data_IF_926428590580
#
_entry.id   IF_926428590580
#
_cell.length_a   1.000
_cell.length_b   1.000
_cell.length_c   1.000
_cell.angle_alpha   90.00
_cell.angle_beta   90.00
_cell.angle_gamma   90.00
#
_symmetry.space_group_name_H-M   'P 1'
#
loop_
_entity.id
_entity.type
_entity.pdbx_description
1 polymer ?
#
# COMPACT_ATOMS: atom_id res chain seq x y z
N UNK A 1 -30.56 10.93 -18.61
CA UNK A 1 -31.17 10.06 -17.41
C UNK A 1 -31.47 11.16 -16.14
N UNK A 2 -32.48 10.72 -15.65
CA UNK A 2 -33.21 11.71 -14.72
C UNK A 2 -31.89 11.42 -13.02
N UNK A 3 -32.07 12.53 -12.20
CA UNK A 3 -30.90 12.78 -11.40
C UNK A 3 -31.86 12.51 -10.12
N UNK A 4 -32.08 10.83 -9.78
CA UNK A 4 -33.37 10.73 -8.57
C UNK A 4 -33.01 12.28 -7.40
N UNK A 5 -33.72 12.26 -7.09
CA UNK A 5 -33.43 13.45 -6.18
C UNK A 5 -33.57 12.57 -4.61
N UNK A 6 -33.42 11.76 -4.73
CA UNK A 6 -33.37 10.53 -3.26
C UNK A 6 -31.91 11.24 -1.97
N UNK A 7 -32.35 12.51 -1.92
CA UNK A 7 -31.30 12.71 -0.69
C UNK A 7 -31.78 12.36 0.62
N UNK A 8 -31.12 11.13 1.06
CA UNK A 8 -31.35 10.72 2.58
C UNK A 8 -30.90 11.91 3.33
N UNK A 9 -31.76 11.93 4.17
CA UNK A 9 -31.09 12.73 5.28
C UNK A 9 -30.28 11.94 6.64
N UNK A 10 -29.29 12.41 7.65
CA UNK A 10 -28.55 11.84 7.96
C UNK A 10 -27.13 11.32 8.05
N UNK A 11 -26.66 10.65 8.68
CA UNK A 11 -25.49 10.41 8.54
C UNK A 11 -25.15 9.26 8.00
N UNK A 12 -24.16 8.82 6.93
CA UNK A 12 -24.30 7.48 6.51
C UNK A 12 -23.11 6.79 6.46
N UNK A 13 -22.99 5.64 7.13
CA UNK A 13 -21.89 4.81 8.05
C UNK A 13 -21.49 3.97 6.15
N UNK A 14 -20.18 3.83 6.23
CA UNK A 14 -20.18 2.96 5.14
C UNK A 14 -19.62 1.18 5.56
N UNK A 15 -20.10 0.19 5.64
CA UNK A 15 -20.15 -0.91 6.47
C UNK A 15 -19.02 -1.73 5.14
N UNK A 16 -18.13 -1.21 4.23
CA UNK A 16 -17.53 -1.78 3.68
C UNK A 16 -16.06 -1.58 3.99
N UNK A 17 -15.22 -2.75 2.92
CA UNK A 17 -12.99 -2.32 3.03
C UNK A 17 -12.97 -0.98 2.50
N UNK A 18 -13.29 -0.46 1.84
CA UNK A 18 -13.32 1.10 0.85
C UNK A 18 -13.97 1.22 0.10
N UNK A 19 -14.58 2.79 -0.03
CA UNK A 19 -14.04 3.98 1.10
C UNK A 19 -14.40 3.78 2.56
N UNK A 20 -14.09 4.63 3.53
CA UNK A 20 -14.42 4.38 4.73
C UNK A 20 -14.70 5.87 5.31
N UNK A 21 -15.86 6.50 6.26
CA UNK A 21 -16.20 7.74 6.66
C UNK A 21 -14.97 7.98 7.05
N UNK A 22 -14.90 9.49 6.47
CA UNK A 22 -13.58 10.21 7.47
C UNK A 22 -14.27 10.74 8.28
N UNK A 23 -13.26 10.98 9.57
CA UNK A 23 -13.57 11.87 10.47
C UNK A 23 -14.23 13.12 10.75
N UNK A 24 -14.71 13.70 11.06
CA UNK A 24 -15.28 15.37 11.36
C UNK A 24 -14.04 16.26 11.12
N UNK A 25 -13.29 15.55 11.80
CA UNK A 25 -12.44 16.56 12.35
C UNK A 25 -10.95 16.81 10.93
N UNK A 26 -10.99 15.77 10.06
CA UNK A 26 -10.32 15.20 9.12
C UNK A 26 -10.98 16.07 8.08
N UNK A 27 -12.14 16.05 7.93
CA UNK A 27 -13.11 16.62 6.75
C UNK A 27 -13.24 18.44 6.79
N UNK A 28 -13.13 18.93 8.43
CA UNK A 28 -12.59 20.52 8.85
C UNK A 28 -11.52 20.79 8.39
N UNK A 29 -10.18 19.97 8.58
CA UNK A 29 -9.16 19.87 8.29
C UNK A 29 -8.86 20.67 7.01
N UNK A 30 -9.82 19.74 6.02
CA UNK A 30 -9.52 19.50 4.17
C UNK A 30 -10.83 21.29 4.01
N UNK A 31 -11.61 21.53 4.86
CA UNK A 31 -12.44 22.60 4.65
C UNK A 31 -11.56 24.08 4.34
N UNK A 32 -10.47 24.17 4.26
CA UNK A 32 -9.74 25.33 3.73
C UNK A 32 -9.63 25.91 2.44
N UNK A 33 -9.25 27.47 2.34
CA UNK A 33 -9.35 27.83 1.05
C UNK A 33 -8.82 27.40 0.42
N UNK A 34 -8.64 27.17 -0.81
CA UNK A 34 -7.72 27.11 -2.09
C UNK A 34 -6.59 27.91 -1.84
N UNK A 35 -5.37 27.98 -1.89
CA UNK A 35 -3.99 28.43 -1.66
C UNK A 35 -3.02 28.34 -2.67
N UNK A 36 -1.97 29.47 -3.27
CA UNK A 36 -1.37 29.30 -4.11
C UNK A 36 -0.29 28.09 -4.15
N UNK A 37 0.26 27.20 -4.74
CA UNK A 37 0.73 26.21 -4.88
C UNK A 37 2.35 26.29 -4.92
N UNK A 38 2.48 27.84 -5.64
CA UNK A 38 4.02 28.16 -5.82
C UNK A 38 4.38 29.15 -4.28
N UNK A 39 3.31 29.79 -3.69
CA UNK A 39 3.15 30.66 -3.02
C UNK A 39 4.06 30.04 -1.40
N UNK A 40 4.70 30.93 -0.26
CA UNK A 40 5.05 30.30 0.41
C UNK A 40 4.62 29.58 1.58
N UNK A 41 3.30 30.02 1.93
CA UNK A 41 1.90 29.47 2.37
C UNK A 41 2.10 27.89 2.57
N UNK A 42 1.88 27.39 1.04
CA UNK A 42 2.00 26.16 0.68
C UNK A 42 3.30 25.50 0.78
N UNK A 43 4.76 26.40 0.82
CA UNK A 43 6.02 25.97 0.96
C UNK A 43 5.97 25.08 2.68
N UNK A 44 5.75 26.40 3.33
CA UNK A 44 5.48 25.97 4.45
C UNK A 44 4.67 24.92 5.28
N UNK A 45 3.24 24.45 4.79
CA UNK A 45 2.44 23.22 5.06
C UNK A 45 2.75 21.99 4.36
N UNK A 46 3.50 22.27 3.02
CA UNK A 46 4.54 21.24 2.51
C UNK A 46 5.60 20.57 3.29
N UNK A 47 6.30 21.39 3.59
CA UNK A 47 7.74 21.07 4.86
C UNK A 47 7.36 20.61 5.87
N UNK A 48 6.05 21.00 6.38
CA UNK A 48 5.84 20.79 8.38
C UNK A 48 5.13 19.43 7.75
N UNK A 49 4.83 18.90 6.37
CA UNK A 49 3.53 17.84 6.23
C UNK A 49 4.83 16.81 6.12
N UNK A 50 5.73 16.83 5.71
CA UNK A 50 6.82 15.74 5.38
C UNK A 50 7.88 15.31 6.41
N UNK A 51 7.97 16.66 7.34
CA UNK A 51 8.31 16.56 8.43
C UNK A 51 7.76 15.51 9.42
N UNK A 52 6.69 16.11 9.84
CA UNK A 52 5.43 14.96 10.67
C UNK A 52 5.06 14.00 9.91
N UNK A 53 5.21 13.36 8.92
CA UNK A 53 4.75 12.23 8.29
C UNK A 53 5.52 10.95 8.91
N UNK A 54 7.45 11.34 8.88
CA UNK A 54 8.39 10.62 9.70
C UNK A 54 7.83 10.08 10.40
N UNK A 55 7.34 10.89 11.48
CA UNK A 55 6.95 10.36 12.97
C UNK A 55 5.92 9.12 13.03
N UNK A 56 5.04 9.11 12.12
CA UNK A 56 4.13 7.82 11.42
C UNK A 56 5.04 7.02 11.16
N UNK A 57 6.08 7.12 10.08
CA UNK A 57 6.54 5.82 9.50
C UNK A 57 8.03 6.02 10.48
N UNK A 58 7.82 6.03 11.75
CA UNK A 58 9.24 6.09 13.18
C UNK A 58 10.51 5.79 12.28
N UNK A 59 10.88 6.96 11.19
CA UNK A 59 12.00 7.56 10.53
C UNK A 59 13.01 8.62 10.79
N UNK A 60 13.93 8.76 10.19
CA UNK A 60 14.78 9.47 9.98
C UNK A 60 14.89 10.27 8.55
N UNK A 61 14.43 9.09 7.98
CA UNK A 61 14.76 8.96 6.02
C UNK A 61 13.41 10.28 5.72
N UNK A 62 13.65 10.97 4.52
CA UNK A 62 12.63 11.24 3.78
C UNK A 62 11.40 10.45 3.12
N UNK A 63 10.70 10.74 3.81
CA UNK A 63 8.79 9.96 3.35
C UNK A 63 8.39 10.73 1.81
N UNK A 64 8.20 9.66 0.68
CA UNK A 64 7.94 10.55 -0.46
C UNK A 64 6.31 10.02 -0.50
N UNK A 65 5.68 11.16 -1.08
CA UNK A 65 4.16 11.10 -1.10
C UNK A 65 3.89 11.05 -2.33
N UNK A 66 3.38 10.31 -3.21
CA UNK A 66 2.97 9.51 -4.89
C UNK A 66 1.32 10.38 -4.82
N UNK A 67 1.19 10.71 -5.02
CA UNK A 67 -0.66 10.51 -6.19
C UNK A 67 -0.66 9.95 -6.62
N UNK A 68 -1.17 8.42 -5.59
CA UNK A 68 -1.28 6.77 -6.30
C UNK A 68 -1.95 6.48 -5.19
N UNK A 69 -2.95 4.94 -5.62
CA UNK A 69 -2.95 3.98 -4.94
C UNK A 69 -1.65 3.84 -3.99
N UNK A 70 -2.55 1.94 -3.31
CA UNK A 70 -1.53 1.87 -2.33
C UNK A 70 -0.60 0.33 -3.12
N UNK A 71 -1.40 0.54 -4.76
CA UNK A 71 -0.71 -0.34 -5.52
C UNK A 71 0.23 0.03 -6.56
N UNK A 72 0.33 1.43 -6.66
CA UNK A 72 1.31 2.42 -6.83
C UNK A 72 2.95 2.23 -5.83
N UNK A 73 2.50 2.49 -4.67
CA UNK A 73 3.68 1.92 -3.63
C UNK A 73 4.32 0.56 -3.82
N UNK A 74 3.73 -0.59 -3.93
CA UNK A 74 4.03 -1.69 -4.38
C UNK A 74 5.21 -2.11 -5.55
N UNK A 75 4.33 -0.87 -6.66
CA UNK A 75 5.17 -1.24 -8.26
C UNK A 75 6.56 -0.27 -7.55
N UNK A 76 6.60 0.64 -6.74
CA UNK A 76 7.82 1.55 -6.39
C UNK A 76 8.78 0.50 -5.40
N UNK A 77 8.18 -0.04 -3.96
CA UNK A 77 9.09 -0.86 -3.76
C UNK A 77 9.61 -1.98 -4.65
N UNK A 78 9.32 -2.77 -5.80
CA UNK A 78 9.67 -3.15 -6.80
C UNK A 78 10.71 -2.84 -7.44
N UNK A 79 9.88 -1.63 -8.13
CA UNK A 79 11.48 -1.03 -9.54
C UNK A 79 12.74 -0.32 -8.56
N UNK A 80 12.80 -0.15 -7.52
CA UNK A 80 13.77 0.55 -6.30
C UNK A 80 14.89 0.36 -5.90
N UNK A 81 13.87 -1.46 -5.83
CA UNK A 81 14.57 -2.47 -5.11
C UNK A 81 15.65 -3.43 -5.91
N UNK A 82 15.09 -3.57 -7.04
CA UNK A 82 14.96 -5.30 -7.72
C UNK A 82 15.06 -4.47 -9.34
N UNK A 83 15.78 -5.55 -9.94
CA UNK A 83 16.32 -5.42 -11.20
C UNK A 83 15.09 -6.71 -11.81
N UNK A 84 15.48 -6.39 -13.39
CA UNK A 84 15.03 -7.98 -14.00
C UNK A 84 15.47 -9.09 -14.31
N UNK A 85 14.96 -10.21 -13.86
CA UNK A 85 15.53 -10.75 -13.52
C UNK A 85 16.00 -11.40 -12.19
N UNK A 86 16.01 -10.73 -11.08
CA UNK A 86 16.34 -10.83 -9.66
C UNK A 86 14.99 -11.84 -9.19
N UNK A 87 15.68 -12.64 -7.60
CA UNK A 87 13.92 -13.40 -7.21
C UNK A 87 13.68 -13.08 -6.45
N UNK A 88 12.61 -13.07 -5.88
CA UNK A 88 12.09 -13.07 -5.12
C UNK A 88 10.78 -14.07 -4.40
N UNK A 89 10.37 -13.74 -3.46
CA UNK A 89 9.82 -15.03 -2.92
C UNK A 89 8.79 -14.08 -2.47
N UNK A 90 7.01 -14.46 -2.54
CA UNK A 90 5.90 -14.22 -2.41
C UNK A 90 4.82 -15.51 -1.73
N UNK A 91 3.79 -14.96 -1.16
CA UNK A 91 2.77 -15.71 -0.61
C UNK A 91 1.89 -15.34 -0.83
N UNK A 92 0.65 -16.03 -1.49
CA UNK A 92 -0.42 -16.03 -1.56
C UNK A 92 -1.68 -15.78 -0.39
N UNK A 93 -1.72 -14.42 0.03
CA UNK A 93 -2.80 -14.51 1.49
C UNK A 93 -3.73 -14.02 1.06
N UNK A 94 -4.59 -13.75 -0.28
CA UNK A 94 -5.73 -12.83 -0.64
C UNK A 94 -5.33 -12.22 -2.26
N UNK A 95 -6.52 -11.86 -2.34
CA UNK A 95 -6.45 -11.04 -3.93
C UNK A 95 -5.05 -9.89 -4.16
N UNK A 96 -4.55 -9.32 -3.20
CA UNK A 96 -3.85 -8.09 -3.59
C UNK A 96 -2.37 -8.67 -3.44
N UNK A 97 -2.19 -10.22 -2.83
CA UNK A 97 -1.17 -10.41 -3.02
C UNK A 97 -0.82 -11.11 -4.32
N UNK A 98 -1.69 -11.37 -4.70
CA UNK A 98 -2.25 -11.88 -6.38
C UNK A 98 -1.64 -11.02 -7.52
N UNK A 99 -1.92 -9.47 -6.89
CA UNK A 99 -2.19 -8.51 -7.76
C UNK A 99 -0.74 -7.93 -7.76
N UNK A 100 0.34 -8.05 -6.98
CA UNK A 100 1.79 -7.41 -6.47
C UNK A 100 2.14 -8.63 -7.08
N UNK A 101 2.23 -10.15 -7.01
CA UNK A 101 2.89 -10.84 -7.82
C UNK A 101 2.55 -10.80 -9.26
N UNK A 102 1.86 -10.43 -10.09
CA UNK A 102 1.80 -9.65 -11.33
C UNK A 102 2.05 -8.21 -11.49
N UNK A 103 2.19 -7.61 -10.74
CA UNK A 103 3.68 -6.64 -11.12
C UNK A 103 4.58 -7.05 -11.04
N UNK A 104 5.09 -7.98 -10.37
CA UNK A 104 6.56 -8.19 -10.46
C UNK A 104 6.81 -9.17 -11.76
N UNK A 105 5.77 -10.11 -11.79
CA UNK A 105 6.11 -10.84 -13.28
C UNK A 105 6.17 -9.78 -14.53
N UNK A 106 5.60 -8.70 -14.76
CA UNK A 106 4.94 -7.55 -15.96
C UNK A 106 6.75 -7.00 -15.72
N UNK A 107 7.30 -6.81 -14.58
CA UNK A 107 9.07 -6.05 -14.36
C UNK A 107 10.08 -6.98 -14.75
N UNK A 108 9.74 -8.51 -14.96
CA UNK A 108 10.36 -9.49 -14.96
C UNK A 108 10.98 -9.90 -14.05
N UNK A 109 10.80 -9.90 -12.77
CA UNK A 109 11.30 -10.46 -11.81
C UNK A 109 10.57 -11.86 -11.60
N UNK A 110 11.75 -12.53 -11.45
CA UNK A 110 11.46 -13.75 -11.10
C UNK A 110 10.72 -14.32 -9.70
N UNK A 111 9.39 -14.43 -9.67
CA UNK A 111 9.07 -14.56 -8.14
C UNK A 111 8.41 -16.42 -7.65
N UNK A 112 9.40 -17.12 -6.74
CA UNK A 112 9.07 -17.79 -6.06
C UNK A 112 7.73 -17.75 -5.19
N UNK A 113 6.27 -18.35 -6.00
CA UNK A 113 5.42 -18.19 -5.50
C UNK A 113 4.66 -18.92 -4.80
N UNK A 114 4.41 -19.30 -3.34
CA UNK A 114 3.72 -19.97 -2.55
C UNK A 114 2.43 -19.67 -1.99
N UNK A 115 1.87 -20.62 -3.01
CA UNK A 115 0.24 -20.88 -3.02
C UNK A 115 -0.45 -20.89 -1.74
N UNK A 116 -1.28 -20.30 -1.28
CA UNK A 116 -2.39 -20.32 -0.07
C UNK A 116 -3.79 -20.57 -0.13
N UNK A 117 -4.65 -20.45 0.54
CA UNK A 117 -5.85 -20.47 0.75
C UNK A 117 -6.61 -19.54 0.93
N UNK A 118 -6.30 -18.66 1.43
CA UNK A 118 -6.70 -17.36 1.61
C UNK A 118 -7.30 -17.08 3.04
N UNK A 119 -6.95 -18.23 3.81
CA UNK A 119 -7.64 -18.05 4.87
C UNK A 119 -7.01 -17.91 6.49
N UNK A 120 -5.45 -18.29 6.24
CA UNK A 120 -4.37 -18.15 6.80
C UNK A 120 -3.22 -17.58 6.29
N UNK A 121 -2.74 -16.69 7.31
CA UNK A 121 -1.42 -16.06 7.16
C UNK A 121 -0.22 -16.57 6.48
N UNK A 122 1.23 -15.76 6.11
CA UNK A 122 2.30 -16.48 5.43
C UNK A 122 2.44 -17.06 6.96
N UNK A 123 2.88 -18.27 7.27
CA UNK A 123 3.55 -18.92 7.70
C UNK A 123 5.28 -19.08 8.10
N UNK A 124 5.47 -18.23 9.10
CA UNK A 124 7.00 -18.35 8.93
C UNK A 124 7.76 -19.52 8.95
N UNK A 125 7.29 -20.40 9.26
CA UNK A 125 8.50 -21.75 8.83
C UNK A 125 8.56 -21.99 7.59
N UNK A 126 7.22 -22.05 6.69
CA UNK A 126 7.43 -21.97 5.64
C UNK A 126 8.52 -20.99 4.77
N UNK A 127 8.78 -19.36 5.48
CA UNK A 127 9.43 -18.79 5.07
C UNK A 127 10.74 -19.21 5.22
N UNK A 128 11.23 -19.46 6.67
CA UNK A 128 12.49 -20.10 7.23
C UNK A 128 12.78 -20.86 6.28
N UNK A 129 12.13 -22.28 5.85
CA UNK A 129 12.49 -23.13 4.95
C UNK A 129 13.22 -23.16 3.75
N UNK A 130 12.37 -22.42 3.35
CA UNK A 130 12.39 -21.57 0.96
C UNK A 130 13.78 -20.95 1.55
N UNK A 131 14.11 -19.81 2.54
CA UNK A 131 15.54 -19.04 2.60
C UNK A 131 16.63 -20.44 2.87
N UNK A 132 16.47 -21.29 3.57
CA UNK A 132 17.20 -22.26 4.04
C UNK A 132 17.40 -23.23 2.88
N UNK A 133 16.61 -23.11 1.52
CA UNK A 133 16.52 -24.23 0.43
C UNK A 133 17.50 -23.20 -0.52
N UNK A 134 17.77 -21.91 -0.71
CA UNK A 134 18.44 -21.13 -1.34
C UNK A 134 19.71 -20.77 -0.70
N UNK A 135 20.01 -21.84 -0.94
CA UNK A 135 21.52 -22.10 -0.95
C UNK A 135 22.69 -20.99 -2.03
N UNK A 136 22.55 -20.41 -2.85
CA UNK A 136 23.15 -19.41 -3.90
C UNK A 136 22.66 -18.32 -3.15
N UNK A 137 21.69 -17.83 -2.37
CA UNK A 137 21.52 -16.67 -1.68
C UNK A 137 20.32 -15.49 -3.15
N UNK A 138 19.53 -16.31 -3.89
CA UNK A 138 19.33 -15.72 -4.87
C UNK A 138 17.92 -15.21 -4.61
N UNK A 139 17.13 -15.49 -3.62
CA UNK A 139 16.27 -14.76 -3.35
C UNK A 139 17.04 -13.19 -2.43
N UNK A 140 16.25 -12.27 -3.46
CA UNK A 140 16.90 -10.83 -2.99
C UNK A 140 15.39 -10.33 -2.03
N UNK A 141 14.36 -10.30 -2.05
CA UNK A 141 13.56 -10.09 -1.22
C UNK A 141 12.56 -11.37 -0.70
N UNK A 142 11.85 -10.76 0.16
CA UNK A 142 10.64 -11.52 0.77
C UNK A 142 9.20 -10.65 0.77
N UNK A 143 8.05 -11.05 0.25
CA UNK A 143 7.23 -9.71 -0.26
C UNK A 143 6.13 -10.77 0.68
N UNK A 144 5.19 -10.24 1.64
CA UNK A 144 4.17 -10.58 2.39
C UNK A 144 2.95 -9.59 2.37
N UNK A 145 1.75 -10.01 2.30
CA UNK A 145 0.96 -8.85 2.31
C UNK A 145 -0.31 -9.42 3.45
N UNK A 146 0.50 -8.67 5.13
CA UNK A 146 0.38 -8.86 6.01
C UNK A 146 -1.25 -8.35 6.48
N UNK A 147 -1.84 -7.09 6.30
CA UNK A 147 -2.34 -6.37 6.86
C UNK A 147 -3.70 -5.28 5.34
N UNK A 148 -4.36 -5.89 5.11
CA UNK A 148 -5.39 -5.31 4.17
C UNK A 148 -6.85 -5.74 4.81
N UNK A 149 -7.77 -4.46 4.49
CA UNK A 149 -8.97 -4.98 4.93
C UNK A 149 -9.67 -5.68 4.73
N UNK A 150 -9.65 -6.08 2.74
CA UNK A 150 -10.41 -7.56 2.46
C UNK A 150 -9.50 -8.71 3.05
N UNK A 151 -8.15 -8.80 3.56
CA UNK A 151 -7.73 -10.30 3.92
C UNK A 151 -8.19 -10.65 5.44
N UNK A 152 -8.70 -9.24 6.04
CA UNK A 152 -9.71 -9.75 7.66
C UNK A 152 -11.28 -10.16 7.70
N UNK A 153 -11.37 -9.68 6.46
CA UNK A 153 -13.09 -9.32 6.59
C UNK A 153 -13.52 -11.56 6.30
#
# INVERSE_FOLDING_TARGET
MAISNNIRPGRHFLQIPGPTNVPDRVLRAMDYPTIDHRGPDFAELGLRVLDRIKLIFKTSEPVIIFPASGTGAWEAALVNTLSAGDKILMFETGHFSTLWWDIAQKFKIEVDFVEGDWRTGVDPNIVEQKLKEDKDKKIKAVCAVHNLSLIHI
#
